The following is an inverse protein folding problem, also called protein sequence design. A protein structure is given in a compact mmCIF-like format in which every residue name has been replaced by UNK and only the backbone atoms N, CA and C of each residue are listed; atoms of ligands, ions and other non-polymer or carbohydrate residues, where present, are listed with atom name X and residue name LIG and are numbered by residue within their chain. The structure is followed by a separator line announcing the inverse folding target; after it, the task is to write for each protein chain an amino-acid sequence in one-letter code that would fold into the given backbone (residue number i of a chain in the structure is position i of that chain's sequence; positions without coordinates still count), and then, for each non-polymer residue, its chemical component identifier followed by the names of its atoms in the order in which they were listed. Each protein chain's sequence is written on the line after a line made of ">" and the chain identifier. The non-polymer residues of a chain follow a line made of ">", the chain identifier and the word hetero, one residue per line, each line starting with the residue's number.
data_IF_430328766132
#
_entry.id   IF_430328766132
#
_cell.length_a   1.000
_cell.length_b   1.000
_cell.length_c   1.000
_cell.angle_alpha   90.00
_cell.angle_beta   90.00
_cell.angle_gamma   90.00
#
_symmetry.space_group_name_H-M   'P 1'
#
loop_
_entity.id
_entity.type
_entity.pdbx_description
1 polymer ?
#
# COMPACT_ATOMS: atom_id res chain seq x y z
N UNK A 1 23.53 13.01 5.71
CA UNK A 1 22.71 13.20 4.29
C UNK A 1 21.52 13.11 5.24
N UNK A 2 20.52 14.41 4.95
CA UNK A 2 19.38 14.62 5.83
C UNK A 2 17.72 13.98 4.84
N UNK A 3 17.05 13.30 5.85
CA UNK A 3 16.28 12.89 4.98
C UNK A 3 15.05 13.54 4.30
N UNK A 4 15.54 15.29 4.08
CA UNK A 4 15.12 16.14 2.75
C UNK A 4 15.73 15.82 1.93
N UNK A 5 16.90 15.23 1.61
CA UNK A 5 17.57 15.13 0.75
C UNK A 5 17.10 13.86 -0.53
N UNK A 6 16.26 12.79 0.20
CA UNK A 6 16.18 11.53 -0.14
C UNK A 6 14.72 12.13 -0.61
N UNK A 7 14.31 12.82 -0.44
CA UNK A 7 12.56 13.31 -1.01
C UNK A 7 12.03 13.46 -2.68
N UNK A 8 13.18 13.36 -3.92
CA UNK A 8 13.00 14.11 -4.91
C UNK A 8 12.88 12.39 -5.67
N UNK A 9 11.84 12.58 -6.32
CA UNK A 9 11.74 11.22 -7.58
C UNK A 9 10.88 11.76 -8.78
N UNK A 10 10.84 11.05 -9.64
CA UNK A 10 11.53 10.27 -10.65
C UNK A 10 11.64 11.13 -11.86
N UNK A 11 11.74 12.03 -12.60
CA UNK A 11 12.27 12.68 -13.44
C UNK A 11 12.81 14.15 -13.68
N UNK A 12 12.99 15.02 -12.61
CA UNK A 12 13.65 16.25 -12.45
C UNK A 12 15.14 15.92 -12.27
N UNK A 13 15.20 14.65 -11.10
CA UNK A 13 16.64 14.78 -10.59
C UNK A 13 17.59 13.39 -11.85
N UNK A 14 17.29 12.70 -12.57
CA UNK A 14 17.82 12.18 -13.71
C UNK A 14 18.51 13.39 -14.22
N UNK A 15 17.54 14.26 -15.02
CA UNK A 15 18.05 15.40 -16.29
C UNK A 15 19.05 16.50 -14.91
N UNK A 16 18.80 16.94 -13.76
CA UNK A 16 19.92 17.74 -13.10
C UNK A 16 21.18 16.92 -13.00
N UNK A 17 21.04 15.57 -12.58
CA UNK A 17 22.22 14.41 -12.50
C UNK A 17 22.76 14.37 -13.60
N UNK A 18 22.19 14.45 -14.68
CA UNK A 18 22.88 14.44 -15.84
C UNK A 18 23.67 15.35 -16.34
N UNK A 19 23.30 16.31 -16.17
CA UNK A 19 23.55 17.41 -16.15
C UNK A 19 24.62 18.06 -15.56
N UNK A 20 24.72 17.82 -14.20
CA UNK A 20 26.25 17.74 -13.03
C UNK A 20 27.03 16.73 -13.80
N UNK A 21 26.51 15.91 -14.54
CA UNK A 21 27.79 14.48 -14.65
C UNK A 21 28.31 14.91 -15.50
N UNK A 22 27.71 15.29 -16.49
CA UNK A 22 28.29 16.20 -18.21
C UNK A 22 29.39 17.25 -17.50
N UNK A 23 29.24 18.31 -16.52
CA UNK A 23 30.09 19.43 -16.02
C UNK A 23 30.98 18.70 -15.31
N UNK A 24 30.56 18.07 -14.65
CA UNK A 24 31.57 16.37 -13.60
C UNK A 24 33.03 15.96 -14.78
N UNK A 25 32.34 15.74 -16.13
CA UNK A 25 33.22 15.48 -17.31
C UNK A 25 34.16 16.58 -17.66
N UNK A 26 33.12 17.56 -17.95
CA UNK A 26 33.96 18.44 -18.47
C UNK A 26 35.42 18.92 -17.97
N UNK A 27 34.80 19.00 -16.30
CA UNK A 27 36.31 19.78 -15.52
C UNK A 27 36.96 18.25 -15.51
N UNK A 28 37.09 17.54 -16.21
CA UNK A 28 38.58 16.61 -16.44
C UNK A 28 38.70 16.63 -17.71
N UNK A 29 38.41 18.37 -18.55
CA UNK A 29 39.04 18.15 -19.74
C UNK A 29 40.57 19.01 -19.35
N UNK A 30 41.47 18.26 -19.63
CA UNK A 30 42.81 19.32 -20.03
C UNK A 30 43.38 19.96 -21.19
N UNK A 31 44.08 21.56 -20.48
CA UNK A 31 44.54 22.55 -21.53
C UNK A 31 44.93 22.19 -23.12
N UNK A 32 44.97 20.44 -22.92
CA UNK A 32 45.39 20.41 -24.69
C UNK A 32 44.03 20.20 -25.42
N UNK A 33 42.66 19.89 -24.54
CA UNK A 33 41.34 19.55 -24.73
C UNK A 33 41.07 18.04 -24.75
N UNK A 34 42.16 17.52 -24.16
CA UNK A 34 42.33 15.92 -23.59
C UNK A 34 41.45 15.47 -22.74
N UNK A 35 40.73 14.28 -22.64
CA UNK A 35 39.95 14.27 -21.15
C UNK A 35 41.12 12.79 -20.34
N UNK A 36 40.82 13.26 -18.81
CA UNK A 36 41.81 12.54 -17.89
C UNK A 36 41.10 11.14 -17.92
N UNK A 37 41.00 9.82 -18.76
CA UNK A 37 40.81 8.66 -19.12
C UNK A 37 40.55 8.06 -17.59
N UNK A 38 40.97 7.83 -16.43
CA UNK A 38 41.28 7.41 -15.35
C UNK A 38 39.91 8.31 -14.41
N UNK A 39 39.79 9.63 -14.25
CA UNK A 39 39.37 10.54 -13.60
C UNK A 39 37.46 10.04 -14.50
N UNK A 40 37.51 10.18 -15.26
CA UNK A 40 36.26 10.07 -16.45
C UNK A 40 35.57 8.70 -15.88
N UNK A 41 36.35 7.70 -15.68
CA UNK A 41 35.99 6.23 -15.25
C UNK A 41 35.63 6.11 -13.85
N UNK A 42 36.31 6.86 -13.37
CA UNK A 42 35.49 6.61 -12.14
C UNK A 42 34.32 7.81 -11.23
N UNK A 43 34.39 8.64 -12.18
CA UNK A 43 32.92 9.19 -12.19
C UNK A 43 31.92 8.53 -12.76
N UNK A 44 31.96 7.83 -13.93
CA UNK A 44 31.32 7.39 -14.56
C UNK A 44 30.77 5.83 -13.23
N UNK A 45 31.88 5.47 -13.17
CA UNK A 45 31.27 4.24 -12.17
C UNK A 45 30.87 4.44 -10.48
N UNK A 46 31.02 5.74 -10.17
CA UNK A 46 30.13 6.54 -9.40
C UNK A 46 28.69 6.59 -9.62
N UNK A 47 28.59 7.03 -10.55
CA UNK A 47 26.94 7.59 -11.08
C UNK A 47 26.22 6.10 -11.68
N UNK A 48 26.92 5.39 -12.25
CA UNK A 48 26.46 3.71 -12.47
C UNK A 48 26.08 3.61 -11.14
N UNK A 49 27.17 3.09 -10.21
CA UNK A 49 26.94 2.75 -8.91
C UNK A 49 25.79 3.21 -8.11
N UNK A 50 25.69 4.59 -7.67
CA UNK A 50 24.47 5.94 -7.49
C UNK A 50 23.15 5.02 -7.64
N UNK A 51 23.05 5.15 -9.36
CA UNK A 51 21.37 3.86 -10.49
C UNK A 51 21.25 2.65 -9.46
N UNK A 52 22.08 2.04 -8.94
CA UNK A 52 22.32 0.70 -8.74
C UNK A 52 21.86 0.24 -6.89
N UNK A 53 22.42 1.53 -6.60
CA UNK A 53 21.89 1.91 -5.04
C UNK A 53 20.97 2.08 -4.49
N UNK A 54 19.93 3.19 -5.56
CA UNK A 54 18.94 3.72 -5.48
C UNK A 54 17.73 2.61 -6.26
N UNK A 55 18.19 1.10 -6.35
CA UNK A 55 16.99 0.32 -6.72
C UNK A 55 16.41 0.23 -7.96
N UNK A 56 17.34 0.78 -8.91
CA UNK A 56 17.31 0.59 -10.12
C UNK A 56 17.36 -0.72 -10.98
N UNK A 57 15.89 -1.39 -11.99
CA UNK A 57 16.69 -2.73 -12.58
C UNK A 57 17.67 -2.58 -13.57
N UNK A 58 18.08 -3.57 -14.30
CA UNK A 58 19.42 -3.46 -15.13
C UNK A 58 18.69 -2.73 -16.56
N UNK A 59 16.93 -3.25 -16.39
CA UNK A 59 16.52 -2.64 -18.00
C UNK A 59 16.23 -1.05 -18.07
N UNK A 60 15.89 -0.66 -16.62
CA UNK A 60 16.03 0.70 -16.47
C UNK A 60 17.15 1.37 -16.71
N UNK A 61 18.52 1.24 -15.76
CA UNK A 61 19.59 1.63 -16.23
C UNK A 61 20.22 1.14 -17.75
N UNK A 62 20.00 0.40 -18.63
CA UNK A 62 20.08 0.48 -19.61
C UNK A 62 19.58 1.69 -20.33
N UNK A 63 18.04 1.96 -20.06
CA UNK A 63 17.63 2.98 -20.13
C UNK A 63 18.16 4.14 -20.19
N UNK A 64 18.52 4.74 -18.64
CA UNK A 64 18.86 5.75 -18.01
C UNK A 64 20.11 5.97 -18.82
N UNK A 65 21.25 4.99 -19.44
CA UNK A 65 22.71 5.24 -19.52
C UNK A 65 22.72 5.45 -21.19
N UNK A 66 21.49 5.24 -21.46
CA UNK A 66 20.98 5.64 -23.11
C UNK A 66 20.92 7.48 -22.81
N UNK A 67 20.32 8.07 -21.96
CA UNK A 67 20.59 9.33 -21.70
C UNK A 67 21.35 9.86 -21.45
N UNK A 68 22.41 9.46 -20.53
CA UNK A 68 23.75 9.72 -20.36
C UNK A 68 24.26 9.72 -21.43
N UNK A 69 24.49 8.76 -22.34
CA UNK A 69 24.94 9.19 -23.75
C UNK A 69 25.07 10.04 -24.69
N UNK A 70 23.53 10.14 -24.76
CA UNK A 70 23.14 11.14 -25.60
C UNK A 70 23.27 12.67 -24.52
N UNK A 71 23.39 12.79 -23.82
CA UNK A 71 24.58 13.74 -23.09
C UNK A 71 25.66 14.38 -23.22
N UNK A 72 25.94 13.27 -23.01
CA UNK A 72 27.58 13.06 -23.45
C UNK A 72 28.15 13.56 -25.06
N UNK A 73 27.23 12.68 -25.89
CA UNK A 73 27.40 13.31 -27.52
C UNK A 73 26.62 14.64 -28.00
N UNK A 74 26.04 15.08 -27.15
CA UNK A 74 25.16 16.38 -26.90
C UNK A 74 26.41 17.47 -26.90
N UNK A 75 26.97 17.28 -25.50
CA UNK A 75 27.97 17.75 -24.77
C UNK A 75 29.30 17.71 -25.46
N UNK A 76 29.72 16.70 -26.65
CA UNK A 76 31.42 16.91 -26.50
C UNK A 76 31.13 16.25 -28.31
N UNK A 77 30.37 15.50 -28.98
CA UNK A 77 30.12 14.99 -30.28
C UNK A 77 30.28 13.70 -30.01
N UNK A 78 30.09 13.03 -31.07
CA UNK A 78 29.87 11.75 -31.26
C UNK A 78 31.47 10.95 -31.37
N UNK A 79 32.64 11.78 -31.15
CA UNK A 79 33.41 10.23 -31.37
C UNK A 79 34.51 11.12 -29.85
N UNK A 80 34.35 11.15 -29.32
CA UNK A 80 35.22 11.47 -28.08
C UNK A 80 35.10 10.32 -26.70
N UNK A 81 36.29 10.44 -26.36
CA UNK A 81 36.98 9.61 -24.75
C UNK A 81 35.92 9.69 -23.77
N UNK A 82 35.13 10.50 -23.54
CA UNK A 82 34.35 10.00 -22.49
C UNK A 82 33.08 9.51 -23.04
N UNK A 83 32.47 9.30 -24.23
CA UNK A 83 31.98 8.55 -24.83
C UNK A 83 32.06 7.04 -25.29
N UNK A 84 33.26 7.27 -25.85
CA UNK A 84 33.87 5.95 -25.58
C UNK A 84 34.13 4.90 -24.70
N UNK A 85 33.92 5.19 -23.09
CA UNK A 85 34.36 5.04 -21.91
C UNK A 85 32.94 4.87 -21.04
N UNK A 86 32.17 5.64 -21.01
CA UNK A 86 30.81 5.39 -20.88
C UNK A 86 29.67 4.57 -21.66
N UNK A 87 30.35 3.47 -22.11
CA UNK A 87 29.47 2.44 -23.07
C UNK A 87 28.82 1.33 -22.56
N UNK A 88 28.05 0.90 -23.04
CA UNK A 88 26.85 -0.59 -22.64
C UNK A 88 27.54 -1.54 -22.21
N UNK A 89 28.85 -1.81 -23.26
CA UNK A 89 29.15 -3.02 -22.87
C UNK A 89 30.57 -3.27 -21.81
N UNK A 90 31.41 -2.45 -21.34
CA UNK A 90 32.22 -2.41 -20.60
C UNK A 90 31.04 -2.30 -18.76
N UNK A 91 29.95 -1.78 -19.01
CA UNK A 91 29.13 -1.55 -17.86
C UNK A 91 28.47 -3.38 -17.71
N UNK A 92 27.90 -3.65 -18.74
CA UNK A 92 27.72 -5.36 -18.48
C UNK A 92 28.50 -6.44 -17.98
N UNK A 93 29.97 -6.27 -18.32
CA UNK A 93 31.18 -6.87 -17.59
C UNK A 93 31.32 -6.42 -16.48
N UNK A 94 31.01 -4.83 -15.83
CA UNK A 94 31.34 -4.43 -14.74
C UNK A 94 30.37 -4.48 -13.84
N UNK A 95 28.85 -5.16 -13.79
CA UNK A 95 27.43 -5.23 -13.32
C UNK A 95 27.65 -6.38 -12.72
N UNK A 96 28.50 -7.45 -13.65
CA UNK A 96 29.23 -8.83 -13.16
C UNK A 96 29.84 -8.71 -12.26
N UNK A 97 30.73 -7.45 -12.27
CA UNK A 97 31.74 -7.64 -11.50
C UNK A 97 31.49 -7.57 -9.94
N UNK A 98 30.79 -6.35 -10.30
CA UNK A 98 30.03 -5.61 -8.59
C UNK A 98 29.02 -6.96 -8.03
N UNK A 99 28.69 -7.49 -8.90
CA UNK A 99 27.77 -9.24 -8.12
C UNK A 99 28.77 -9.91 -7.45
N UNK A 100 30.12 -10.05 -8.47
CA UNK A 100 31.38 -10.77 -8.16
C UNK A 100 31.74 -10.66 -6.93
N UNK A 101 32.47 -9.28 -7.00
CA UNK A 101 32.83 -8.06 -5.54
C UNK A 101 32.57 -9.15 -4.11
N UNK A 102 31.39 -9.24 -4.24
CA UNK A 102 30.88 -9.26 -2.66
C UNK A 102 30.64 -8.22 -2.22
N UNK A 103 30.37 -6.71 -2.12
CA UNK A 103 30.58 -5.55 -1.54
C UNK A 103 28.62 -5.60 -0.49
N UNK A 104 28.39 -6.99 -0.68
CA UNK A 104 27.22 -7.28 0.42
C UNK A 104 27.33 -8.07 1.61
N UNK A 105 26.51 -7.64 2.47
CA UNK A 105 26.49 -8.60 3.62
C UNK A 105 26.62 -10.32 3.38
N UNK A 106 27.49 -11.16 3.41
CA UNK A 106 27.26 -12.71 3.10
C UNK A 106 26.65 -13.32 4.04
N UNK A 107 26.96 -12.42 5.33
CA UNK A 107 26.22 -13.86 6.44
C UNK A 107 25.59 -12.73 7.34
N UNK A 108 24.32 -12.87 7.36
CA UNK A 108 23.29 -12.31 8.74
C UNK A 108 22.28 -13.50 9.23
N UNK A 109 21.19 -12.90 9.86
CA UNK A 109 20.60 -13.41 10.99
C UNK A 109 19.14 -12.45 10.63
N UNK A 110 18.04 -13.27 10.59
CA UNK A 110 16.98 -12.06 10.67
C UNK A 110 15.89 -12.45 12.49
N UNK A 111 16.64 -11.65 13.19
CA UNK A 111 16.42 -11.87 14.34
C UNK A 111 14.79 -11.90 15.17
N UNK A 112 14.29 -11.62 14.05
CA UNK A 112 12.69 -10.54 14.61
C UNK A 112 11.79 -12.07 13.83
N UNK A 113 12.51 -13.20 13.30
CA UNK A 113 12.20 -14.47 12.86
C UNK A 113 12.52 -15.83 13.82
N UNK A 114 13.40 -15.18 14.46
CA UNK A 114 14.10 -16.28 15.61
C UNK A 114 13.83 -16.03 16.81
N UNK A 115 13.47 -14.45 16.77
CA UNK A 115 12.53 -14.06 18.51
C UNK A 115 10.90 -14.72 18.61
N UNK A 116 11.03 -14.85 17.45
CA UNK A 116 9.21 -15.91 17.08
C UNK A 116 9.12 -17.19 17.18
N UNK A 117 10.46 -17.97 16.54
CA UNK A 117 10.23 -19.09 16.76
C UNK A 117 10.71 -19.67 18.47
N UNK A 118 12.12 -19.07 19.19
CA UNK A 118 11.97 -18.35 20.42
C UNK A 118 10.70 -18.76 21.32
N UNK A 119 9.90 -17.79 21.02
CA UNK A 119 8.80 -17.50 21.79
C UNK A 119 7.59 -18.85 21.81
N UNK A 120 7.56 -19.32 20.74
CA UNK A 120 7.07 -20.27 19.98
C UNK A 120 7.34 -21.79 20.81
N UNK A 121 8.63 -22.23 20.74
CA UNK A 121 8.96 -23.20 21.81
C UNK A 121 7.92 -23.00 22.95
N UNK A 122 7.96 -22.11 23.88
CA UNK A 122 7.42 -21.98 24.94
C UNK A 122 5.94 -22.11 25.30
N UNK A 123 5.76 -21.87 24.27
CA UNK A 123 4.24 -22.42 23.90
C UNK A 123 3.97 -23.82 24.23
N UNK A 124 2.53 -23.97 25.11
CA UNK A 124 2.08 -24.68 26.04
C UNK A 124 0.64 -25.67 24.97
N UNK A 125 0.76 -24.97 23.63
CA UNK A 125 -0.45 -25.07 22.86
C UNK A 125 -0.21 -24.05 22.04
N UNK A 126 -0.35 -24.72 20.24
CA UNK A 126 -0.75 -24.04 19.40
C UNK A 126 -0.05 -25.30 17.85
N UNK A 127 -0.21 -24.47 16.73
CA UNK A 127 0.39 -25.21 15.86
C UNK A 127 1.91 -24.47 15.62
N UNK A 128 2.46 -25.55 15.39
CA UNK A 128 3.74 -25.24 15.55
C UNK A 128 4.61 -24.55 13.97
N UNK A 129 5.68 -23.56 14.51
CA UNK A 129 5.62 -22.21 13.59
C UNK A 129 6.60 -23.23 12.22
N UNK A 130 5.88 -23.93 11.66
CA UNK A 130 6.37 -24.93 10.29
C UNK A 130 7.16 -23.86 9.41
N UNK A 131 6.40 -22.88 8.78
CA UNK A 131 7.23 -21.79 8.06
C UNK A 131 7.89 -21.03 8.53
N UNK A 132 7.72 -20.40 10.18
CA UNK A 132 9.26 -19.48 10.43
C UNK A 132 10.30 -20.51 10.72
N UNK A 133 10.66 -21.46 11.05
CA UNK A 133 10.84 -22.58 10.63
C UNK A 133 12.10 -22.81 9.14
N UNK A 134 11.25 -22.96 8.63
CA UNK A 134 11.57 -22.96 6.87
C UNK A 134 12.45 -21.48 6.56
N UNK A 135 11.99 -20.33 6.69
CA UNK A 135 12.34 -18.43 6.90
C UNK A 135 13.96 -18.97 7.49
N UNK A 136 13.94 -18.87 8.50
CA UNK A 136 14.79 -19.64 9.46
C UNK A 136 16.31 -19.78 8.79
N UNK A 137 15.71 -21.81 8.49
CA UNK A 137 16.73 -22.41 7.62
C UNK A 137 17.13 -21.81 6.09
N UNK A 138 16.33 -21.43 5.44
CA UNK A 138 16.52 -20.65 4.12
C UNK A 138 17.59 -19.49 4.44
N UNK A 139 17.13 -18.45 5.48
CA UNK A 139 18.66 -17.55 5.69
C UNK A 139 20.08 -18.23 6.02
N UNK A 140 19.28 -19.26 6.98
CA UNK A 140 20.50 -19.97 7.49
C UNK A 140 21.75 -20.68 6.42
N UNK A 141 21.04 -20.85 5.70
CA UNK A 141 21.26 -21.67 4.14
C UNK A 141 22.13 -21.01 3.17
N UNK A 142 21.21 -19.50 3.43
CA UNK A 142 22.15 -18.38 2.79
C UNK A 142 23.40 -17.54 2.88
N UNK A 143 23.83 -18.19 4.20
CA UNK A 143 25.08 -17.58 4.73
C UNK A 143 26.44 -18.62 4.32
N UNK A 144 27.07 -17.65 3.55
CA UNK A 144 28.35 -17.58 2.47
C UNK A 144 28.22 -18.18 1.41
N UNK A 145 26.91 -18.27 0.83
CA UNK A 145 26.57 -18.13 -0.95
C UNK A 145 26.82 -16.94 -1.46
N UNK A 146 27.90 -17.33 -2.71
CA UNK A 146 28.08 -16.22 -3.30
C UNK A 146 27.77 -16.14 -4.80
N UNK A 147 27.30 -17.37 -5.04
CA UNK A 147 26.93 -17.38 -6.57
C UNK A 147 25.58 -17.33 -7.06
N UNK A 148 25.39 -17.23 -7.97
CA UNK A 148 23.85 -16.60 -8.54
C UNK A 148 22.94 -18.01 -8.74
N UNK A 149 23.82 -18.93 -9.14
CA UNK A 149 23.07 -20.22 -9.30
C UNK A 149 22.88 -20.78 -8.39
N UNK A 150 23.73 -20.81 -7.33
CA UNK A 150 23.18 -21.21 -5.28
C UNK A 150 21.77 -20.58 -5.24
N UNK A 151 22.42 -19.46 -5.32
CA UNK A 151 20.84 -18.50 -4.57
C UNK A 151 19.50 -18.69 -5.66
N UNK A 152 19.81 -19.20 -6.53
CA UNK A 152 18.44 -19.39 -7.55
C UNK A 152 17.93 -20.73 -6.70
N UNK A 153 19.12 -22.20 -6.91
CA UNK A 153 18.64 -22.94 -6.32
C UNK A 153 17.98 -23.28 -4.99
N UNK A 154 18.53 -22.47 -4.17
CA UNK A 154 17.70 -22.39 -2.63
C UNK A 154 16.32 -22.09 -3.16
N UNK A 155 16.29 -20.74 -3.61
CA UNK A 155 14.93 -20.23 -4.18
C UNK A 155 13.79 -20.86 -4.77
N UNK A 156 13.89 -21.94 -5.59
CA UNK A 156 13.75 -22.78 -6.69
C UNK A 156 13.15 -24.03 -5.55
N UNK A 157 13.78 -24.52 -4.56
CA UNK A 157 13.33 -25.50 -3.72
C UNK A 157 12.41 -24.91 -2.72
N UNK A 158 12.70 -23.40 -2.52
CA UNK A 158 11.51 -22.53 -1.49
C UNK A 158 10.17 -22.83 -2.31
N UNK A 159 9.91 -22.66 -3.73
CA UNK A 159 9.04 -22.12 -4.42
C UNK A 159 8.02 -23.78 -5.22
N UNK A 160 8.91 -24.49 -5.07
CA UNK A 160 8.73 -25.87 -5.41
C UNK A 160 7.83 -26.17 -3.82
N UNK A 161 8.36 -26.14 -2.72
CA UNK A 161 7.49 -26.41 -1.62
C UNK A 161 6.25 -25.78 -1.63
N UNK A 162 5.75 -24.75 -1.93
CA UNK A 162 4.51 -23.72 -2.01
C UNK A 162 4.14 -24.22 -3.30
N UNK A 163 4.16 -24.94 -3.89
CA UNK A 163 3.51 -25.27 -4.92
C UNK A 163 2.04 -25.69 -4.71
N UNK A 164 1.80 -25.88 -3.90
CA UNK A 164 0.44 -26.60 -3.24
C UNK A 164 -0.69 -25.77 -2.49
N UNK A 165 0.29 -24.45 -2.08
CA UNK A 165 -0.68 -23.45 -1.77
C UNK A 165 -1.26 -22.04 -2.73
N UNK A 166 -2.39 -21.99 -2.21
CA UNK A 166 -3.05 -20.81 -3.13
C UNK A 166 -2.08 -19.95 -3.29
N UNK A 167 -2.35 -19.02 -4.73
CA UNK A 167 -1.74 -18.24 -4.96
C UNK A 167 -1.34 -17.00 -4.07
N UNK A 168 -2.23 -16.40 -3.43
CA UNK A 168 -2.77 -15.14 -2.57
C UNK A 168 -1.47 -15.32 -1.23
N UNK A 169 -1.45 -16.88 -1.11
CA UNK A 169 -0.56 -17.85 0.15
C UNK A 169 0.88 -17.44 -0.13
N UNK A 170 1.02 -17.42 -1.54
CA UNK A 170 2.07 -18.08 -2.10
C UNK A 170 2.85 -16.14 -1.90
N UNK A 171 2.07 -15.38 -2.38
CA UNK A 171 2.78 -13.75 -2.83
C UNK A 171 2.82 -13.07 -1.29
N UNK A 172 2.03 -13.56 -0.20
CA UNK A 172 2.29 -13.27 1.16
C UNK A 172 3.77 -13.96 2.12
N UNK A 173 4.16 -15.33 1.26
CA UNK A 173 5.16 -16.06 1.98
C UNK A 173 6.57 -15.27 1.12
N UNK A 174 6.19 -15.14 -0.02
CA UNK A 174 7.22 -14.56 -1.28
C UNK A 174 7.64 -13.40 0.04
N UNK A 175 6.70 -12.10 0.65
CA UNK A 175 6.65 -11.12 1.21
C UNK A 175 7.85 -11.26 2.59
N UNK A 176 7.08 -12.01 2.99
CA UNK A 176 7.93 -13.01 4.33
C UNK A 176 9.64 -13.49 4.50
N UNK A 177 9.84 -13.83 3.15
CA UNK A 177 11.17 -14.49 3.03
C UNK A 177 11.41 -12.88 2.60
N UNK A 178 11.50 -12.28 1.71
CA UNK A 178 11.89 -11.08 1.34
C UNK A 178 12.46 -10.09 1.96
N UNK A 179 11.17 -10.02 3.44
CA UNK A 179 11.72 -9.14 4.89
C UNK A 179 12.47 -9.42 5.17
N UNK A 180 12.52 -10.95 5.74
CA UNK A 180 13.84 -11.62 6.56
C UNK A 180 14.92 -11.60 5.41
N UNK A 181 15.47 -11.70 4.16
CA UNK A 181 16.42 -11.51 3.77
C UNK A 181 16.96 -10.20 3.96
N UNK A 182 15.93 -8.68 3.68
CA UNK A 182 16.15 -7.24 3.80
C UNK A 182 16.83 -7.27 5.52
N UNK A 183 16.12 -7.78 6.06
CA UNK A 183 16.54 -7.95 7.72
C UNK A 183 18.23 -8.57 8.14
N UNK A 184 17.88 -9.50 7.36
CA UNK A 184 19.54 -10.35 7.36
C UNK A 184 20.99 -9.59 6.96
N UNK A 185 20.50 -9.28 5.44
CA UNK A 185 21.29 -8.83 4.62
C UNK A 185 21.27 -7.36 4.16
N UNK A 186 20.78 -7.06 4.29
CA UNK A 186 19.96 -5.48 3.77
C UNK A 186 19.55 -5.43 2.12
N UNK A 187 19.12 -4.06 1.91
CA UNK A 187 18.61 -3.68 0.48
C UNK A 187 19.10 -4.14 -0.31
N UNK A 188 20.13 -4.37 -0.77
CA UNK A 188 21.11 -4.78 -1.23
C UNK A 188 21.54 -5.97 -2.12
N UNK A 189 21.37 -6.90 -1.23
CA UNK A 189 21.47 -8.17 -1.80
C UNK A 189 21.42 -8.83 -3.05
N UNK A 190 21.54 -9.34 -3.44
CA UNK A 190 21.40 -9.78 -4.88
C UNK A 190 20.19 -10.83 -4.90
N UNK A 191 20.16 -11.82 -3.75
CA UNK A 191 18.69 -12.67 -3.48
C UNK A 191 17.56 -11.84 -3.51
N UNK A 192 17.40 -10.60 -3.24
CA UNK A 192 16.10 -10.03 -3.44
C UNK A 192 15.85 -9.60 -4.55
N UNK A 193 16.19 -9.87 -5.91
CA UNK A 193 16.11 -9.73 -7.56
C UNK A 193 15.65 -11.40 -7.82
N UNK A 194 16.56 -12.64 -7.13
CA UNK A 194 15.91 -14.09 -7.36
C UNK A 194 14.77 -14.11 -6.51
N UNK A 195 14.40 -14.04 -5.19
CA UNK A 195 13.29 -14.60 -4.24
C UNK A 195 12.05 -13.35 -4.85
N UNK A 196 11.23 -13.39 -5.75
CA UNK A 196 10.50 -13.17 -6.49
C UNK A 196 9.49 -14.14 -6.81
N UNK A 197 8.07 -13.30 -7.07
CA UNK A 197 7.08 -14.39 -7.70
C UNK A 197 7.54 -14.37 -9.21
N UNK A 198 6.76 -15.20 -9.87
CA UNK A 198 6.62 -14.86 -11.58
C UNK A 198 5.72 -13.97 -11.80
N UNK A 199 6.05 -13.02 -12.81
CA UNK A 199 5.24 -11.60 -13.30
C UNK A 199 3.86 -12.16 -13.47
N UNK A 200 3.94 -13.78 -14.19
CA UNK A 200 2.35 -14.16 -14.24
C UNK A 200 1.90 -14.42 -12.99
N UNK A 201 1.92 -14.61 -11.87
CA UNK A 201 1.55 -14.55 -10.43
C UNK A 201 0.91 -13.83 -10.25
N UNK A 202 1.99 -12.21 -10.21
CA UNK A 202 1.08 -10.90 -10.26
C UNK A 202 0.01 -10.76 -10.74
N UNK A 203 -0.27 -11.21 -11.59
CA UNK A 203 -1.10 -10.57 -12.73
C UNK A 203 -2.25 -11.01 -12.75
N UNK A 204 -2.45 -12.60 -12.20
CA UNK A 204 -3.30 -13.45 -12.02
C UNK A 204 -3.83 -12.81 -10.73
N UNK A 205 -3.17 -12.63 -9.86
CA UNK A 205 -3.33 -11.98 -8.83
C UNK A 205 -4.39 -10.69 -9.01
N UNK A 206 -3.84 -9.80 -9.10
CA UNK A 206 -4.08 -8.31 -10.28
C UNK A 206 -5.41 -8.51 -10.92
N UNK A 207 -6.03 -9.34 -11.80
CA UNK A 207 -7.07 -9.81 -12.39
C UNK A 207 -8.03 -10.54 -11.48
N UNK A 208 -7.95 -11.41 -11.02
CA UNK A 208 -8.66 -11.82 -9.67
C UNK A 208 -9.07 -10.73 -8.87
N UNK A 209 -8.23 -9.66 -8.42
CA UNK A 209 -8.58 -9.20 -7.23
C UNK A 209 -9.87 -8.10 -8.08
N UNK A 210 -9.65 -7.70 -9.24
CA UNK A 210 -10.28 -6.76 -10.23
C UNK A 210 -11.76 -7.55 -10.85
N UNK A 211 -11.78 -8.47 -10.76
CA UNK A 211 -12.84 -9.38 -11.38
C UNK A 211 -13.85 -9.51 -9.53
N UNK A 212 -13.19 -9.60 -8.74
CA UNK A 212 -13.71 -9.53 -7.11
C UNK A 212 -14.68 -8.14 -7.00
N UNK A 213 -14.10 -7.30 -7.58
CA UNK A 213 -14.45 -5.77 -7.56
C UNK A 213 -15.22 -5.37 -8.45
N UNK A 214 -15.36 -5.56 -9.37
CA UNK A 214 -16.57 -5.70 -10.78
C UNK A 214 -17.64 -6.28 -10.29
N UNK A 215 -17.72 -7.58 -9.95
CA UNK A 215 -18.78 -7.78 -9.51
C UNK A 215 -19.54 -7.58 -8.23
N UNK A 216 -18.68 -7.19 -6.46
CA UNK A 216 -18.96 -6.03 -6.24
C UNK A 216 -20.34 -5.00 -6.50
N UNK A 217 -19.38 -4.26 -7.71
CA UNK A 217 -20.04 -3.23 -8.01
C UNK A 217 -20.95 -3.23 -9.13
N UNK A 218 -21.26 -4.39 -9.63
CA UNK A 218 -22.19 -5.10 -10.69
C UNK A 218 -23.36 -5.16 -9.33
N UNK A 219 -23.48 -5.68 -8.17
CA UNK A 219 -23.88 -6.04 -6.98
C UNK A 219 -23.71 -5.51 -5.38
N UNK A 220 -23.91 -4.45 -5.78
CA UNK A 220 -23.83 -3.56 -4.23
C UNK A 220 -25.23 -4.38 -3.00
N UNK A 221 -24.33 -4.07 -2.13
CA UNK A 221 -25.24 -4.95 -0.53
C UNK A 221 -26.45 -3.86 0.03
N UNK A 222 -27.34 -3.92 -0.21
CA UNK A 222 -28.13 -2.90 0.67
C UNK A 222 -28.05 -3.25 2.03
N UNK A 223 -27.44 -1.97 2.39
CA UNK A 223 -27.14 -2.07 4.27
C UNK A 223 -28.81 -1.66 4.83
N UNK A 224 -29.72 -2.12 4.83
CA UNK A 224 -31.00 -1.70 5.32
C UNK A 224 -30.80 -1.01 7.01
N UNK A 225 -30.19 -1.98 7.78
CA UNK A 225 -30.32 -1.33 9.13
C UNK A 225 -29.34 -0.40 9.24
N UNK A 226 -28.59 0.19 8.53
CA UNK A 226 -26.76 0.87 9.18
C UNK A 226 -27.10 2.30 10.51
N UNK A 227 -28.16 2.65 10.01
CA UNK A 227 -28.78 3.55 11.18
C UNK A 227 -28.87 2.95 12.56
N UNK A 228 -28.96 1.51 12.76
CA UNK A 228 -29.00 0.97 14.50
C UNK A 228 -27.88 1.17 13.95
N UNK A 229 -26.46 0.17 13.31
CA UNK A 229 -25.54 0.14 13.10
C UNK A 229 -24.28 1.11 14.05
N UNK A 230 -24.79 2.02 13.13
CA UNK A 230 -24.42 3.46 13.71
C UNK A 230 -25.06 3.96 15.21
N UNK A 231 -25.77 4.04 15.39
CA UNK A 231 -26.13 3.78 16.94
C UNK A 231 -25.92 3.07 17.96
N UNK A 232 -25.54 1.61 17.60
CA UNK A 232 -24.85 0.96 18.33
C UNK A 232 -22.90 1.18 18.44
N UNK A 233 -22.49 2.18 17.18
CA UNK A 233 -20.60 2.64 17.25
C UNK A 233 -21.25 3.71 18.54
N UNK A 234 -21.76 4.80 18.29
CA UNK A 234 -22.13 5.99 19.18
C UNK A 234 -22.27 5.70 20.06
N UNK A 235 -23.21 4.63 20.72
CA UNK A 235 -23.34 4.04 22.31
C UNK A 235 -21.87 3.44 22.60
N UNK A 236 -20.95 2.78 22.10
CA UNK A 236 -19.70 2.01 21.82
C UNK A 236 -18.96 3.01 22.77
N UNK A 237 -18.69 3.92 21.84
CA UNK A 237 -18.09 5.62 22.67
C UNK A 237 -18.06 5.87 23.59
N UNK A 238 -19.28 5.29 24.37
CA UNK A 238 -19.31 5.51 26.37
C UNK A 238 -18.82 4.35 26.94
N UNK A 239 -18.59 3.60 26.32
CA UNK A 239 -18.32 2.15 27.06
C UNK A 239 -17.17 2.01 28.12
N UNK A 240 -16.73 1.44 29.12
CA UNK A 240 -15.90 1.71 29.88
C UNK A 240 -14.31 0.41 28.95
N UNK A 241 -15.23 -0.43 28.05
CA UNK A 241 -14.57 -1.48 27.69
C UNK A 241 -13.56 -0.79 26.52
N UNK A 242 -12.30 -0.91 26.52
CA UNK A 242 -11.59 -0.75 25.35
C UNK A 242 -11.68 -1.07 24.46
N UNK A 243 -11.87 -2.66 24.08
CA UNK A 243 -12.35 -3.07 23.04
C UNK A 243 -13.71 -2.48 22.57
N UNK A 244 -14.59 -2.46 23.32
CA UNK A 244 -15.90 -1.59 22.92
C UNK A 244 -15.85 -0.48 22.74
N UNK A 245 -14.96 0.66 22.78
CA UNK A 245 -14.91 2.07 22.79
C UNK A 245 -14.28 2.14 21.20
N UNK A 246 -13.26 1.03 21.36
CA UNK A 246 -11.85 0.60 20.05
C UNK A 246 -13.02 0.59 18.52
N UNK A 247 -14.57 -0.53 19.00
CA UNK A 247 -15.27 -0.65 17.77
C UNK A 247 -15.87 0.40 17.35
N UNK A 248 -16.58 1.24 18.50
CA UNK A 248 -17.17 2.89 18.15
C UNK A 248 -16.34 3.59 17.17
N UNK A 249 -14.87 3.49 17.70
CA UNK A 249 -14.11 4.41 17.10
C UNK A 249 -14.13 4.12 15.89
N UNK A 250 -14.02 3.06 15.31
CA UNK A 250 -13.47 2.13 14.22
C UNK A 250 -15.00 2.61 13.31
N UNK A 251 -15.88 2.52 13.79
CA UNK A 251 -17.65 3.07 12.74
C UNK A 251 -17.42 4.65 12.81
N UNK A 252 -16.90 5.30 13.74
CA UNK A 252 -17.54 6.71 13.77
C UNK A 252 -16.11 7.44 13.03
N UNK A 253 -14.67 6.87 12.94
CA UNK A 253 -13.61 7.51 12.06
C UNK A 253 -13.48 7.05 10.75
N UNK A 254 -13.76 5.90 10.90
CA UNK A 254 -13.32 4.94 9.73
C UNK A 254 -12.20 4.25 9.54
N UNK A 255 -11.25 4.70 10.50
CA UNK A 255 -9.81 4.12 10.88
C UNK A 255 -9.74 2.97 10.53
N UNK A 256 -8.89 2.38 10.09
CA UNK A 256 -8.30 0.48 10.25
C UNK A 256 -8.17 0.39 12.09
N UNK A 257 -8.49 -1.15 12.56
CA UNK A 257 -8.51 -1.59 13.78
C UNK A 257 -6.90 -1.44 14.20
N UNK A 258 -5.78 -1.37 13.53
CA UNK A 258 -4.35 -1.24 14.05
C UNK A 258 -4.30 0.03 14.03
N UNK A 259 -5.25 1.18 13.23
CA UNK A 259 -4.91 2.20 13.79
C UNK A 259 -5.34 2.92 14.50
N UNK A 260 -6.60 2.57 15.37
CA UNK A 260 -7.47 2.65 16.21
C UNK A 260 -6.79 2.49 17.55
N UNK A 261 -6.28 1.05 17.79
CA UNK A 261 -5.76 0.65 18.64
C UNK A 261 -4.11 1.03 18.62
N UNK A 262 -3.33 1.11 18.22
CA UNK A 262 -1.87 1.00 18.15
C UNK A 262 -1.05 2.12 17.83
N UNK A 263 -1.84 2.79 16.63
CA UNK A 263 -1.10 4.14 16.50
C UNK A 263 -1.73 5.27 16.46
N UNK A 264 -2.82 5.54 16.08
CA UNK A 264 -3.79 6.44 15.81
C UNK A 264 -3.28 7.73 16.86
N UNK A 265 -3.05 8.99 16.03
CA UNK A 265 -3.65 10.34 16.97
C UNK A 265 -4.23 11.01 16.57
N UNK A 266 -5.46 11.53 17.25
CA UNK A 266 -7.00 12.43 16.95
C UNK A 266 -6.50 13.51 17.85
N UNK A 267 -6.98 14.83 17.04
CA UNK A 267 -6.57 15.89 17.47
C UNK A 267 -7.99 16.76 17.04
N UNK A 268 -8.72 17.93 17.80
CA UNK A 268 -9.27 19.20 17.41
C UNK A 268 -9.02 19.40 15.75
N UNK A 269 -9.89 19.54 14.86
CA UNK A 269 -9.45 20.32 13.40
C UNK A 269 -10.37 21.58 13.77
N UNK A 270 -9.96 22.93 13.15
CA UNK A 270 -10.18 23.86 13.69
C UNK A 270 -10.96 24.36 12.59
N UNK A 271 -12.18 25.20 12.39
CA UNK A 271 -13.34 25.43 11.81
C UNK A 271 -13.37 26.85 11.76
N UNK A 272 -12.82 27.81 11.09
CA UNK A 272 -12.88 29.50 11.42
C UNK A 272 -11.75 29.56 12.14
N UNK A 273 -12.60 30.32 13.68
CA UNK A 273 -12.28 30.71 14.90
C UNK A 273 -12.27 29.88 16.06
N UNK A 274 -13.56 28.21 15.86
CA UNK A 274 -13.88 27.71 16.81
C UNK A 274 -13.16 26.30 16.20
N UNK A 275 -13.92 25.35 17.06
CA UNK A 275 -13.59 24.14 16.58
C UNK A 275 -14.54 22.98 15.71
N UNK A 276 -14.24 22.49 14.64
CA UNK A 276 -15.13 21.40 13.93
C UNK A 276 -15.97 20.40 14.77
N UNK A 277 -17.14 20.86 14.96
CA UNK A 277 -18.32 19.48 15.46
C UNK A 277 -17.87 18.09 14.27
N UNK A 278 -17.50 17.57 13.71
CA UNK A 278 -17.68 16.89 12.55
C UNK A 278 -16.28 16.64 11.94
N UNK A 279 -15.50 17.01 12.32
CA UNK A 279 -14.45 16.56 11.71
C UNK A 279 -13.37 16.61 12.57
N UNK A 280 -11.88 15.70 12.82
CA UNK A 280 -10.84 15.82 13.78
C UNK A 280 -9.16 15.71 12.60
N UNK A 281 -8.65 16.04 13.15
CA UNK A 281 -7.02 15.81 12.72
C UNK A 281 -6.43 14.23 12.72
N UNK A 282 -6.60 13.57 12.48
CA UNK A 282 -5.53 12.01 12.46
C UNK A 282 -4.32 12.35 11.74
N UNK A 283 -3.29 11.24 12.17
CA UNK A 283 -1.93 11.13 12.09
C UNK A 283 -1.71 9.28 12.53
N UNK A 284 -1.00 8.98 11.66
CA UNK A 284 -0.88 7.37 12.10
C UNK A 284 -1.36 6.11 10.87
N UNK A 285 -1.46 7.26 9.69
CA UNK A 285 -2.22 5.95 8.51
C UNK A 285 -1.08 5.16 8.46
N UNK A 286 -1.44 3.68 8.70
CA UNK A 286 -1.23 2.38 8.40
C UNK A 286 -0.86 2.29 6.82
N UNK A 287 -0.49 0.76 6.36
CA UNK A 287 0.20 0.51 4.89
C UNK A 287 0.35 1.58 4.15
N UNK A 288 1.34 2.81 4.53
CA UNK A 288 1.68 3.58 4.02
C UNK A 288 3.58 3.51 3.84
N UNK A 289 3.80 3.82 2.63
CA UNK A 289 5.46 3.71 2.84
C UNK A 289 5.88 5.17 2.77
N UNK A 290 7.16 5.35 2.98
CA UNK A 290 7.86 6.47 2.90
C UNK A 290 7.91 7.26 1.69
N UNK A 291 6.90 7.78 1.08
CA UNK A 291 6.89 7.91 -0.66
C UNK A 291 5.86 9.80 -0.60
N UNK A 292 6.29 10.19 -1.63
CA UNK A 292 5.81 11.05 -1.93
C UNK A 292 4.31 11.29 -2.29
N UNK A 293 3.56 11.96 -2.00
CA UNK A 293 2.17 11.70 -2.07
C UNK A 293 1.35 10.54 -1.24
N UNK A 294 1.84 9.70 -0.32
CA UNK A 294 1.22 9.09 0.86
C UNK A 294 1.28 9.92 2.41
N UNK A 295 0.34 9.58 3.03
CA UNK A 295 0.34 10.00 4.24
C UNK A 295 0.82 9.39 5.08
N UNK A 296 2.02 9.10 5.32
CA UNK A 296 2.85 9.04 5.94
C UNK A 296 3.86 9.79 6.96
N UNK A 297 3.14 10.20 7.99
CA UNK A 297 3.54 10.83 9.13
C UNK A 297 3.02 12.05 9.08
N UNK A 298 1.92 12.09 7.86
CA UNK A 298 1.08 13.47 7.32
C UNK A 298 -0.31 13.84 8.72
N UNK A 299 -0.57 14.41 9.43
CA UNK A 299 -1.52 14.84 9.88
C UNK A 299 -2.65 15.43 8.87
N UNK A 300 -3.83 14.81 8.81
CA UNK A 300 -4.89 15.62 7.62
C UNK A 300 -6.56 15.40 8.23
N UNK A 301 -7.19 15.58 7.94
CA UNK A 301 -8.33 16.32 8.25
C UNK A 301 -9.40 14.94 7.90
N UNK A 302 -10.14 14.43 8.40
CA UNK A 302 -10.88 13.25 8.65
C UNK A 302 -12.68 13.91 9.08
N UNK A 303 -13.69 12.96 7.95
CA UNK A 303 -14.98 13.94 9.04
C UNK A 303 -15.24 12.31 9.79
N UNK A 304 -16.15 12.92 11.14
CA UNK A 304 -16.68 12.07 11.89
C UNK A 304 -18.19 11.53 11.77
N UNK A 305 -18.74 10.65 12.47
CA UNK A 305 -20.19 10.25 12.17
C UNK A 305 -20.78 10.85 13.66
N UNK A 306 -19.89 11.20 14.35
CA UNK A 306 -20.65 11.85 15.93
C UNK A 306 -19.84 12.83 16.35
N UNK A 307 -20.00 14.02 17.21
CA UNK A 307 -19.78 15.52 17.49
C UNK A 307 -18.38 14.86 17.93
N UNK A 308 -17.22 15.56 17.41
CA UNK A 308 -16.01 15.64 17.38
C UNK A 308 -15.15 15.36 18.94
N UNK A 309 -15.72 16.30 19.74
CA UNK A 309 -15.46 16.53 21.27
C UNK A 309 -16.13 14.38 21.98
N UNK A 310 -16.84 13.97 21.30
CA UNK A 310 -17.54 12.23 22.25
C UNK A 310 -16.03 11.42 21.22
N UNK A 311 -15.99 11.72 20.28
CA UNK A 311 -15.01 10.83 18.95
C UNK A 311 -13.41 11.15 20.90
N UNK A 312 -13.10 12.54 20.71
CA UNK A 312 -11.76 12.60 21.08
C UNK A 312 -12.16 12.34 22.64
N UNK A 313 -13.07 12.06 23.18
CA UNK A 313 -12.98 11.81 25.15
C UNK A 313 -13.17 10.41 25.19
N UNK A 314 -13.75 9.34 23.60
CA UNK A 314 -13.69 7.90 23.61
C UNK A 314 -12.28 7.87 23.29
N UNK A 315 -11.76 7.86 22.30
CA UNK A 315 -9.87 8.11 22.44
C UNK A 315 -9.18 7.73 23.38
N UNK A 316 -9.61 9.68 24.06
CA UNK A 316 -8.56 9.37 25.11
C UNK A 316 -8.90 8.57 26.47
N UNK A 317 -9.99 8.30 26.56
CA UNK A 317 -10.49 6.84 27.43
C UNK A 317 -9.35 5.60 27.26
N UNK A 318 -9.99 5.35 25.86
CA UNK A 318 -9.13 4.31 25.18
C UNK A 318 -7.45 4.34 25.52
N UNK A 319 -7.05 5.37 25.34
CA UNK A 319 -5.63 5.65 25.85
C UNK A 319 -4.73 5.40 27.07
N UNK A 320 -5.67 5.92 27.96
CA UNK A 320 -5.66 5.63 29.51
C UNK A 320 -5.82 4.32 30.29
N UNK A 321 -6.63 3.77 29.28
CA UNK A 321 -7.08 2.03 29.72
C UNK A 321 -5.55 1.65 30.03
N UNK A 322 -5.72 0.40 31.12
CA UNK A 322 -4.69 -0.75 30.96
C UNK A 322 -4.22 -1.37 29.76
N UNK A 323 -5.39 -1.93 28.94
CA UNK A 323 -5.38 -1.88 27.33
C UNK A 323 -4.55 -1.29 26.29
N UNK A 324 -5.37 -0.35 26.62
CA UNK A 324 -4.78 1.00 25.73
C UNK A 324 -3.10 1.13 25.40
N UNK A 325 -2.79 1.02 26.85
CA UNK A 325 -1.58 1.17 27.46
C UNK A 325 -0.79 0.37 26.56
N UNK A 326 -0.91 -1.33 27.20
CA UNK A 326 -0.20 -2.26 26.32
C UNK A 326 -0.46 -2.35 24.69
N UNK A 327 -1.53 -1.71 24.24
CA UNK A 327 -1.88 -1.92 22.86
C UNK A 327 -0.96 -0.65 22.04
N UNK A 328 -0.70 0.42 22.62
CA UNK A 328 -0.23 1.20 21.74
C UNK A 328 0.97 1.14 21.74
N UNK A 329 1.62 1.48 20.54
CA UNK A 329 2.83 1.09 19.77
C UNK A 329 2.77 -0.44 19.37
N UNK A 330 2.18 -1.75 19.58
CA UNK A 330 2.51 -2.60 18.98
C UNK A 330 2.80 -3.06 17.53
N UNK A 331 3.45 -3.91 17.82
CA UNK A 331 3.56 -4.55 15.98
C UNK A 331 2.50 -5.02 15.23
N UNK A 332 2.31 -5.22 13.94
CA UNK A 332 1.19 -5.96 13.20
C UNK A 332 1.37 -7.38 13.75
N UNK A 333 1.70 -7.57 13.77
CA UNK A 333 2.32 -9.21 14.27
C UNK A 333 1.52 -9.43 15.71
N UNK A 334 2.08 -8.56 16.74
CA UNK A 334 1.41 -8.92 17.85
C UNK A 334 -0.05 -8.65 18.48
N UNK A 335 -0.50 -7.23 18.10
CA UNK A 335 -1.77 -6.88 17.69
C UNK A 335 -2.60 -7.96 17.31
N UNK A 336 -1.77 -8.76 15.73
CA UNK A 336 -3.14 -9.61 15.20
C UNK A 336 -2.88 -10.96 16.00
N UNK A 337 -2.11 -11.20 17.04
CA UNK A 337 -1.80 -12.25 17.77
C UNK A 337 -2.85 -11.85 19.01
N UNK A 338 -2.85 -10.97 19.81
CA UNK A 338 -3.68 -10.72 21.10
C UNK A 338 -4.85 -10.14 20.95
N UNK A 339 -5.72 -8.86 20.06
CA UNK A 339 -6.57 -8.54 20.00
C UNK A 339 -7.36 -9.09 18.43
N UNK A 340 -6.90 -9.71 17.33
CA UNK A 340 -7.55 -10.21 16.42
C UNK A 340 -9.07 -10.73 16.38
N UNK A 341 -8.83 -11.74 17.07
CA UNK A 341 -9.87 -13.15 17.43
C UNK A 341 -10.97 -12.46 18.51
N UNK A 342 -10.46 -11.76 19.59
CA UNK A 342 -11.25 -11.13 20.45
C UNK A 342 -12.47 -10.06 19.99
N UNK A 343 -11.43 -8.90 18.73
CA UNK A 343 -12.28 -8.12 17.76
C UNK A 343 -13.18 -9.07 16.88
N UNK A 344 -13.03 -9.82 16.54
CA UNK A 344 -13.61 -10.52 15.35
C UNK A 344 -14.77 -11.15 16.29
N UNK A 345 -14.85 -11.77 17.69
CA UNK A 345 -16.31 -12.36 18.07
C UNK A 345 -16.66 -11.33 18.40
N UNK A 346 -16.17 -10.38 19.26
CA UNK A 346 -16.87 -9.18 19.36
C UNK A 346 -17.59 -8.37 18.46
N UNK A 347 -16.84 -8.30 17.04
CA UNK A 347 -17.88 -7.61 15.81
C UNK A 347 -18.71 -8.59 15.49
N UNK A 348 -19.20 -9.80 15.57
CA UNK A 348 -20.00 -10.61 15.31
C UNK A 348 -21.22 -10.80 16.24
N UNK A 349 -20.87 -10.98 17.88
CA UNK A 349 -21.39 -10.87 18.46
C UNK A 349 -22.58 -9.47 19.17
N UNK A 350 -22.32 -8.14 18.59
CA UNK A 350 -22.72 -6.89 17.95
C UNK A 350 -23.42 -6.34 17.47
N UNK A 351 -23.42 -7.21 16.46
CA UNK A 351 -23.53 -6.90 15.01
C UNK A 351 -24.68 -7.95 14.12
N UNK A 352 -24.60 -9.32 14.51
CA UNK A 352 -24.98 -10.07 13.26
C UNK A 352 -26.14 -9.87 13.23
N UNK A 353 -27.44 -9.73 14.13
CA UNK A 353 -28.42 -9.09 14.31
C UNK A 353 -28.87 -8.37 13.26
N UNK A 354 -28.18 -7.48 13.09
CA UNK A 354 -28.52 -6.07 12.00
C UNK A 354 -27.36 -6.04 10.89
N UNK A 355 -26.89 -6.92 10.73
CA UNK A 355 -26.14 -6.68 9.88
C UNK A 355 -26.35 -7.72 8.20
N UNK A 356 -26.81 -6.92 7.14
CA UNK A 356 -26.69 -7.72 5.68
C UNK A 356 -26.09 -9.12 5.87
N UNK A 357 -27.36 -9.55 5.52
CA UNK A 357 -27.20 -11.55 5.46
C UNK A 357 -25.94 -11.91 4.75
N UNK A 358 -26.27 -11.57 3.53
CA UNK A 358 -24.88 -11.42 2.72
C UNK A 358 -23.53 -11.65 2.99
N UNK A 359 -23.63 -10.85 4.44
CA UNK A 359 -21.58 -11.11 4.62
C UNK A 359 -22.05 -11.10 6.20
N UNK A 360 -20.71 -11.54 6.28
CA UNK A 360 -20.63 -11.35 8.16
C UNK A 360 -20.23 -10.17 8.49
N UNK A 361 -20.97 -9.67 9.94
CA UNK A 361 -20.13 -8.34 10.63
C UNK A 361 -18.88 -8.61 10.57
N UNK A 362 -18.13 -7.58 10.35
CA UNK A 362 -16.40 -7.72 10.19
C UNK A 362 -15.86 -6.44 10.37
N UNK A 363 -14.91 -6.06 10.88
CA UNK A 363 -14.13 -4.50 11.66
C UNK A 363 -13.60 -3.76 10.72
N UNK A 364 -13.68 -4.30 9.34
CA UNK A 364 -13.47 -3.52 7.70
C UNK A 364 -14.41 -3.92 7.25
N UNK A 365 -15.99 -4.13 7.59
CA UNK A 365 -17.12 -3.46 6.99
C UNK A 365 -17.17 -2.16 7.28
N UNK A 366 -16.83 -1.88 8.88
CA UNK A 366 -17.46 -0.52 9.45
C UNK A 366 -16.81 0.25 8.90
N UNK A 367 -15.82 0.48 8.55
CA UNK A 367 -14.85 1.22 7.53
C UNK A 367 -15.56 1.31 5.86
N UNK A 368 -16.25 0.48 5.27
CA UNK A 368 -16.90 0.74 4.25
C UNK A 368 -17.86 1.52 4.46
N UNK A 369 -18.41 1.25 5.72
CA UNK A 369 -19.99 1.87 5.84
C UNK A 369 -19.75 3.21 6.39
N UNK A 370 -18.60 3.42 6.87
CA UNK A 370 -18.10 5.00 7.33
C UNK A 370 -18.18 5.76 5.89
N UNK A 371 -17.58 5.38 4.97
CA UNK A 371 -17.09 5.64 3.85
C UNK A 371 -18.27 6.44 2.74
N UNK A 372 -19.07 5.24 3.13
CA UNK A 372 -20.54 5.19 2.28
C UNK A 372 -21.53 6.83 3.29
N UNK A 373 -21.45 6.59 4.35
CA UNK A 373 -22.26 7.31 4.90
C UNK A 373 -21.80 9.02 5.09
N UNK A 374 -20.54 9.08 5.30
CA UNK A 374 -19.18 9.91 4.92
C UNK A 374 -19.66 10.99 3.74
N UNK A 375 -19.67 9.94 2.40
CA UNK A 375 -20.00 10.79 1.35
C UNK A 375 -21.47 11.77 1.26
N UNK A 376 -22.28 10.61 1.59
CA UNK A 376 -23.37 11.43 1.38
C UNK A 376 -23.84 12.05 2.19
N UNK A 377 -23.31 12.38 3.13
CA UNK A 377 -23.31 13.45 4.49
C UNK A 377 -22.73 14.44 4.17
N UNK A 378 -21.15 14.82 3.75
CA UNK A 378 -20.68 15.82 3.92
C UNK A 378 -19.63 16.08 2.18
N UNK A 379 -19.75 15.42 1.46
CA UNK A 379 -19.01 14.88 0.12
C UNK A 379 -19.59 16.32 -0.46
N UNK A 380 -18.99 17.71 -1.11
CA UNK A 380 -18.65 18.39 -1.74
C UNK A 380 -19.65 17.70 -3.28
N UNK A 381 -20.43 18.59 -3.43
CA UNK A 381 -20.68 18.22 -5.19
C UNK A 381 -19.72 18.39 -5.63
N UNK A 382 -18.79 19.25 -5.82
CA UNK A 382 -17.73 19.51 -7.16
C UNK A 382 -16.04 17.81 -6.79
N UNK A 383 -16.81 17.31 -5.66
CA UNK A 383 -15.54 15.89 -5.67
C UNK A 383 -16.73 14.70 -5.95
N UNK A 384 -15.76 13.78 -6.79
CA UNK A 384 -16.20 12.69 -6.84
C UNK A 384 -15.81 11.44 -6.32
N UNK A 385 -16.73 10.23 -5.80
CA UNK A 385 -16.82 9.62 -4.68
C UNK A 385 -15.58 8.76 -4.53
N UNK A 386 -14.85 8.86 -5.69
CA UNK A 386 -13.76 8.25 -5.92
C UNK A 386 -12.58 8.51 -5.29
N UNK A 387 -12.49 10.27 -5.27
CA UNK A 387 -11.33 11.57 -4.89
C UNK A 387 -11.65 11.70 -3.82
N UNK A 388 -13.05 11.84 -3.40
CA UNK A 388 -13.32 11.91 -1.87
C UNK A 388 -13.11 10.57 -0.91
N UNK A 389 -13.49 9.20 -0.83
CA UNK A 389 -13.20 8.16 -1.05
C UNK A 389 -11.59 8.07 -0.08
N UNK A 390 -10.95 8.87 -1.31
CA UNK A 390 -8.98 8.37 -0.92
C UNK A 390 -8.78 9.25 -0.66
N UNK A 391 -9.26 10.95 -0.37
CA UNK A 391 -9.14 11.68 0.25
C UNK A 391 -9.32 11.07 2.32
N UNK A 392 -10.84 11.00 2.49
CA UNK A 392 -10.84 10.38 3.73
C UNK A 392 -9.76 9.10 4.34
N UNK A 393 -10.09 8.36 3.63
CA UNK A 393 -9.43 7.05 3.68
C UNK A 393 -7.70 7.03 3.93
N UNK A 394 -7.07 8.14 3.31
CA UNK A 394 -5.54 8.46 3.49
C UNK A 394 -4.78 7.46 2.28
N UNK A 395 -5.71 7.47 1.37
CA UNK A 395 -4.93 7.32 -0.63
C UNK A 395 -3.74 7.96 -0.33
N UNK A 396 -3.18 7.08 -1.30
CA UNK A 396 -2.10 8.21 -2.18
C UNK A 396 -2.62 9.44 -3.25
N UNK A 397 -2.23 10.67 -3.55
CA UNK A 397 -2.86 11.84 -3.76
C UNK A 397 -3.41 11.58 -5.07
N UNK A 398 -3.15 10.62 -5.86
CA UNK A 398 -3.53 10.07 -7.34
C UNK A 398 -3.84 8.90 -7.54
N UNK A 399 -4.15 7.91 -6.68
CA UNK A 399 -4.60 6.78 -6.24
C UNK A 399 -5.95 6.75 -6.09
N UNK A 400 -7.00 6.89 -7.13
CA UNK A 400 -8.51 6.55 -7.52
C UNK A 400 -8.66 4.80 -7.30
N UNK A 401 -8.02 4.24 -7.70
CA UNK A 401 -8.27 2.81 -7.71
C UNK A 401 -8.79 2.02 -6.26
N UNK A 402 -7.91 2.60 -5.44
CA UNK A 402 -8.02 1.62 -4.41
C UNK A 402 -9.43 2.15 -3.88
N UNK A 403 -9.79 3.10 -4.38
CA UNK A 403 -11.19 3.61 -3.47
C UNK A 403 -12.28 3.12 -3.97
N UNK A 404 -12.48 1.84 -5.13
CA UNK A 404 -13.12 1.43 -5.65
C UNK A 404 -13.45 -0.11 -5.01
N UNK A 405 -12.42 -0.52 -3.83
CA UNK A 405 -12.26 -1.67 -3.33
C UNK A 405 -12.96 -1.29 -1.95
N UNK A 406 -13.75 -0.31 -1.52
CA UNK A 406 -14.36 0.42 -0.50
C UNK A 406 -16.08 0.40 -0.99
N UNK A 407 -16.47 0.39 -2.10
CA UNK A 407 -17.40 0.62 -2.80
C UNK A 407 -18.35 -0.73 -2.52
N UNK A 408 -19.26 -0.93 -1.40
CA UNK A 408 -19.66 -2.25 -1.44
C UNK A 408 -21.13 -2.24 -1.01
N UNK A 409 -21.54 -1.06 -0.56
CA UNK A 409 -22.73 -0.75 0.06
C UNK A 409 -23.58 -0.03 -0.66
N UNK A 410 -24.51 0.05 -0.64
CA UNK A 410 -25.71 1.14 -1.07
C UNK A 410 -26.58 1.32 0.34
N UNK A 411 -27.13 2.33 0.24
CA UNK A 411 -28.68 2.81 1.17
C UNK A 411 -30.01 2.60 0.56
N UNK A 412 -31.28 2.32 1.61
CA UNK A 412 -32.38 2.08 0.94
C UNK A 412 -32.97 3.09 0.52
N UNK A 413 -32.91 4.33 0.86
CA UNK A 413 -33.34 5.58 0.18
C UNK A 413 -32.71 5.77 -1.21
N UNK A 414 -31.26 5.08 -1.40
CA UNK A 414 -30.76 5.16 -2.33
C UNK A 414 -31.54 4.31 -3.64
N UNK A 415 -31.53 3.22 -3.07
CA UNK A 415 -32.44 2.56 -3.99
C UNK A 415 -33.86 2.61 -3.85
N UNK A 416 -34.28 2.89 -3.21
CA UNK A 416 -35.89 3.39 -3.75
C UNK A 416 -35.70 4.39 -4.92
N UNK A 417 -34.59 5.36 -4.29
CA UNK A 417 -34.72 6.53 -5.28
C UNK A 417 -34.32 6.20 -6.96
N UNK A 418 -33.73 5.27 -6.68
CA UNK A 418 -33.12 5.02 -7.91
C UNK A 418 -34.25 4.12 -8.87
N UNK A 419 -34.65 3.22 -7.93
CA UNK A 419 -36.28 2.18 -8.63
C UNK A 419 -37.06 3.11 -9.05
N UNK A 420 -37.50 4.14 -8.29
CA UNK A 420 -38.45 4.80 -8.86
C UNK A 420 -37.99 5.77 -10.15
N UNK A 421 -37.34 6.45 -10.47
CA UNK A 421 -36.79 6.62 -11.23
C UNK A 421 -36.44 5.64 -12.92
N UNK A 422 -35.99 4.69 -12.54
CA UNK A 422 -36.30 3.34 -13.63
C UNK A 422 -37.63 3.48 -13.88
N UNK A 423 -38.50 2.90 -13.17
CA UNK A 423 -40.34 3.14 -13.61
C UNK A 423 -40.16 4.41 -13.96
N UNK A 424 -40.12 5.68 -13.62
CA UNK A 424 -40.46 6.35 -14.49
C UNK A 424 -39.50 6.75 -15.89
N UNK A 425 -38.07 6.23 -15.87
CA UNK A 425 -38.08 6.12 -17.48
C UNK A 425 -38.63 5.27 -18.37
N UNK A 426 -39.07 4.13 -17.78
CA UNK A 426 -39.58 2.57 -18.33
C UNK A 426 -41.29 3.32 -18.86
N UNK A 427 -41.83 3.95 -18.04
CA UNK A 427 -43.29 4.63 -18.04
C UNK A 427 -42.87 5.23 -19.29
N UNK A 428 -41.98 6.35 -19.28
CA UNK A 428 -41.60 7.56 -20.55
C UNK A 428 -41.51 6.69 -21.95
N UNK A 429 -40.41 5.55 -21.45
CA UNK A 429 -40.17 4.89 -22.84
C UNK A 429 -41.46 4.04 -23.45
N UNK A 430 -42.27 3.54 -22.60
CA UNK A 430 -43.65 3.07 -22.94
C UNK A 430 -44.40 3.93 -23.74
N UNK A 431 -44.71 4.91 -23.13
CA UNK A 431 -45.65 6.05 -23.81
C UNK A 431 -45.18 6.29 -24.85
N UNK A 432 -43.79 7.06 -24.99
CA UNK A 432 -43.12 7.18 -26.30
C UNK A 432 -43.12 6.07 -27.67
N UNK A 433 -42.89 4.98 -27.07
CA UNK A 433 -43.23 3.34 -28.14
C UNK A 433 -44.67 3.51 -28.74
N UNK A 434 -45.47 3.75 -27.83
CA UNK A 434 -47.33 4.21 -27.68
C UNK A 434 -47.36 5.01 -28.74
N UNK A 435 -46.63 6.30 -28.52
CA UNK A 435 -47.36 7.89 -29.39
C UNK A 435 -46.55 6.89 -31.29
N UNK A 436 -44.97 6.36 -31.35
CA UNK A 436 -44.46 5.80 -32.41
C UNK A 436 -45.88 5.37 -33.01
N UNK A 437 -45.94 4.33 -32.53
CA UNK A 437 -46.85 3.36 -33.25
C UNK A 437 -48.47 3.44 -33.62
N UNK A 438 -48.97 4.86 -33.26
CA UNK A 438 -49.65 5.77 -33.53
C UNK A 438 -50.16 7.12 -34.77
N UNK A 439 -48.70 6.72 -35.14
CA UNK A 439 -48.30 7.67 -36.35
C UNK A 439 -49.33 7.42 -37.57
N UNK A 440 -50.19 8.05 -38.06
CA UNK A 440 -51.11 7.73 -39.16
C UNK A 440 -50.90 7.82 -40.19
N UNK A 441 -50.59 6.33 -40.96
CA UNK A 441 -50.08 6.08 -42.06
C UNK A 441 -49.98 5.02 -42.50
N UNK A 442 -49.38 3.96 -41.73
CA UNK A 442 -49.34 2.40 -42.71
C UNK A 442 -50.19 1.18 -42.05
N UNK A 443 -51.76 1.54 -42.32
CA UNK A 443 -52.80 0.84 -42.70
C UNK A 443 -53.48 1.13 -43.65
N UNK A 444 -52.95 0.36 -44.62
CA UNK A 444 -53.86 0.42 -46.11
C UNK A 444 -53.11 0.85 -47.49
N UNK A 445 -52.27 -0.30 -47.60
CA UNK A 445 -52.50 -0.60 -49.31
C UNK A 445 -52.35 -2.08 -49.68
#
# INVERSE_FOLDING_TARGET
>A
MSAVERRKTKTPILVDRIADFVEKIKSTQKKDGSFDTKKVGQLWDEEVRFHFDNGRTAKTLELYIVKYRYALKDAFGPKTTPLAICNMKKLKERLDTYISRGDYPQKGVANSIEEKIERAEQNTVGRKPRFLLRVSEFISAMNGVNTKEDMQALWDMEMASMGDKAQATVISYITKYRNAIREAFGDQHPMLRIAAGTPQLYDEARKAKMAKIATKHGSLITFENYSEVMRRCRRYLLSSDPLTIGIGLIGTTGRRPFEVFTQAELKPAAYGKGISKWSVLFNGQAKTKQGEGTKFGVTYEIPVLEQSRIVLDAYHRLRDSSDGKLWLGMSVDDFSSDARLPLRDAMIAKFEDVWPKEEPPKPYGLRHLYAEIAYRNFAPSSVTKNSYFAAILGHNNNDLETSLSYMTYTFPEDAMESKARAERVADRTIRQMLSVNQIPGMVGE
#
